data_IF_882866388736
#
_entry.id   IF_882866388736
#
_cell.length_a   1.000
_cell.length_b   1.000
_cell.length_c   1.000
_cell.angle_alpha   90.00
_cell.angle_beta   90.00
_cell.angle_gamma   90.00
#
_symmetry.space_group_name_H-M   'P 1'
#
loop_
_entity.id
_entity.type
_entity.pdbx_description
1 polymer ?
#
# COMPACT_ATOMS: atom_id res chain seq x y z
N UNK A 1 14.77 3.56 -4.70
CA UNK A 1 14.12 3.25 -3.36
C UNK A 1 12.51 2.34 -3.52
N UNK A 2 12.76 1.29 -3.84
CA UNK A 2 11.44 0.53 -3.26
C UNK A 2 10.43 0.87 -2.09
N UNK A 3 9.11 1.36 -2.79
CA UNK A 3 8.15 1.67 -1.11
C UNK A 3 8.23 0.67 -0.15
N UNK A 4 8.27 -0.76 -0.30
CA UNK A 4 8.83 -1.65 0.59
C UNK A 4 9.64 -1.25 1.94
N UNK A 5 10.78 -0.53 1.15
CA UNK A 5 12.03 -0.65 2.34
C UNK A 5 11.92 0.69 2.89
N UNK A 6 11.15 1.63 2.44
CA UNK A 6 10.76 2.47 3.21
C UNK A 6 10.36 2.54 4.71
N UNK A 7 8.87 1.34 4.15
CA UNK A 7 8.02 0.84 5.28
C UNK A 7 9.39 0.15 6.33
N UNK A 8 9.75 -0.34 5.80
CA UNK A 8 10.63 -1.20 6.44
C UNK A 8 11.81 -0.14 7.72
N UNK A 9 12.59 0.68 7.18
CA UNK A 9 12.98 1.70 7.46
C UNK A 9 12.24 2.72 8.40
N UNK A 10 10.92 2.71 8.58
CA UNK A 10 9.90 3.52 9.55
C UNK A 10 9.46 2.48 10.49
N UNK A 11 9.87 1.29 10.67
CA UNK A 11 9.90 0.15 11.75
C UNK A 11 8.92 -0.99 11.50
N UNK A 12 8.31 -0.70 9.99
CA UNK A 12 7.37 -2.03 9.63
C UNK A 12 8.20 -3.36 8.70
N UNK A 13 8.85 -3.74 9.88
CA UNK A 13 9.46 -5.36 9.51
C UNK A 13 8.65 -6.07 8.88
N UNK A 14 7.43 -6.33 9.25
CA UNK A 14 6.12 -7.15 8.55
C UNK A 14 5.81 -6.63 6.91
N UNK A 15 6.34 -5.54 6.79
CA UNK A 15 5.84 -5.18 5.53
C UNK A 15 6.11 -6.49 4.36
N UNK A 16 5.26 -5.99 3.29
CA UNK A 16 5.70 -7.05 2.35
C UNK A 16 5.07 -6.78 0.95
N UNK A 17 6.13 -6.84 -0.38
CA UNK A 17 5.15 -7.07 -1.78
C UNK A 17 4.58 -8.38 -2.03
N UNK A 18 3.38 -7.77 -2.11
CA UNK A 18 2.29 -8.82 -2.42
C UNK A 18 1.54 -8.60 -3.88
N UNK A 19 1.35 -9.13 -4.75
CA UNK A 19 0.59 -9.10 -5.98
C UNK A 19 -1.06 -8.15 -5.44
N UNK A 20 -0.47 -7.34 -6.76
CA UNK A 20 -2.18 -6.61 -6.01
C UNK A 20 -3.11 -7.26 -6.19
N UNK A 21 -4.23 -7.46 -5.26
CA UNK A 21 -5.59 -7.79 -5.73
C UNK A 21 -6.58 -7.23 -6.88
N UNK A 22 -6.90 -8.15 -7.56
CA UNK A 22 -8.23 -8.13 -8.79
C UNK A 22 -8.55 -7.35 -8.40
N UNK A 23 -9.34 -7.28 -6.98
CA UNK A 23 -10.61 -6.16 -6.73
C UNK A 23 -10.01 -4.87 -6.44
N UNK A 24 -8.59 -4.28 -6.21
CA UNK A 24 -8.25 -3.05 -6.12
C UNK A 24 -7.72 -3.02 -7.47
N UNK A 25 -7.25 -3.65 -8.52
CA UNK A 25 -6.40 -3.04 -9.70
C UNK A 25 -7.06 -4.44 -10.62
N UNK A 26 -6.93 -4.25 -11.95
CA UNK A 26 -7.74 -4.77 -12.96
C UNK A 26 -6.18 -4.88 -14.06
N UNK A 27 -4.96 -4.77 -13.40
CA UNK A 27 -3.84 -4.81 -14.35
C UNK A 27 -2.87 -5.63 -12.92
N UNK A 28 -2.28 -6.53 -13.78
CA UNK A 28 -0.87 -6.95 -12.90
C UNK A 28 0.14 -6.26 -12.20
N UNK A 29 -0.31 -5.14 -11.25
CA UNK A 29 0.31 -4.58 -10.15
C UNK A 29 0.69 -4.96 -8.97
N UNK A 30 1.69 -4.71 -8.50
CA UNK A 30 2.44 -4.73 -7.26
C UNK A 30 1.39 -3.92 -6.44
N UNK A 31 1.10 -4.76 -5.27
CA UNK A 31 0.42 -4.21 -3.90
C UNK A 31 1.46 -4.33 -2.67
N UNK A 32 1.78 -3.16 -1.35
CA UNK A 32 2.48 -3.43 -0.56
C UNK A 32 1.63 -3.66 0.76
N UNK A 33 1.56 -4.65 1.69
CA UNK A 33 1.20 -4.59 2.39
C UNK A 33 1.85 -4.46 4.04
N UNK A 34 1.30 -3.57 4.36
CA UNK A 34 1.96 -2.50 5.75
C UNK A 34 1.03 -2.51 7.04
N UNK A 35 1.57 -2.82 8.13
CA UNK A 35 0.77 -2.53 9.17
C UNK A 35 0.87 -1.48 9.93
N UNK A 36 1.46 -0.78 9.45
CA UNK A 36 1.80 0.92 10.65
C UNK A 36 0.65 1.65 9.74
N UNK A 37 0.60 2.72 10.82
CA UNK A 37 -0.34 3.82 10.45
C UNK A 37 -0.46 4.28 9.14
N UNK A 38 -1.02 4.63 8.11
CA UNK A 38 -0.76 5.29 6.73
C UNK A 38 -0.42 6.87 7.34
N UNK A 39 0.68 6.93 6.55
CA UNK A 39 0.41 8.67 6.57
C UNK A 39 0.87 9.28 5.33
N UNK A 40 -0.18 9.82 5.23
CA UNK A 40 -0.24 10.64 3.92
C UNK A 40 0.52 11.47 3.13
N UNK A 41 1.49 12.31 4.65
CA UNK A 41 2.60 12.93 4.05
C UNK A 41 3.42 12.34 3.47
N UNK A 42 3.86 11.18 4.47
CA UNK A 42 5.47 10.39 4.27
C UNK A 42 5.36 9.68 3.23
N UNK A 43 4.11 8.63 3.19
CA UNK A 43 4.42 7.47 2.77
C UNK A 43 3.85 7.66 1.15
N UNK A 44 2.90 8.41 0.73
CA UNK A 44 2.75 8.12 -0.95
C UNK A 44 3.33 8.80 -1.52
N UNK A 45 4.24 8.09 -2.87
CA UNK A 45 4.74 8.51 -4.35
C UNK A 45 4.11 8.73 -5.44
N UNK A 46 5.06 9.51 -6.24
CA UNK A 46 4.14 9.88 -7.67
C UNK A 46 3.13 8.73 -8.47
N UNK A 47 3.98 7.44 -8.03
CA UNK A 47 3.79 5.94 -8.36
C UNK A 47 2.55 5.54 -7.63
N UNK A 48 2.17 5.92 -6.72
CA UNK A 48 1.03 5.27 -5.66
C UNK A 48 0.05 5.87 -6.07
N UNK A 49 -0.84 4.90 -6.53
CA UNK A 49 -2.10 4.84 -7.46
C UNK A 49 -2.96 4.93 -6.46
N UNK A 50 -3.07 4.21 -4.92
CA UNK A 50 -3.97 4.45 -3.87
C UNK A 50 -3.51 3.43 -2.80
N UNK A 51 -3.91 3.88 -1.50
CA UNK A 51 -3.77 2.98 -0.34
C UNK A 51 -5.25 2.80 0.21
N UNK A 52 -5.53 1.26 0.22
CA UNK A 52 -6.48 0.76 0.88
C UNK A 52 -6.02 -0.43 2.25
N UNK A 53 -7.46 0.12 3.05
CA UNK A 53 -7.45 -1.04 4.46
C UNK A 53 -8.41 -1.90 4.20
N UNK A 54 -7.87 -3.04 4.26
CA UNK A 54 -8.44 -4.22 4.50
C UNK A 54 -8.89 -4.58 5.69
N UNK A 55 -10.45 -4.90 5.65
CA UNK A 55 -11.46 -5.10 6.52
C UNK A 55 -12.11 -5.94 6.34
N UNK A 56 -12.25 -7.21 7.28
CA UNK A 56 -13.14 -8.24 6.76
C UNK A 56 -13.14 -8.87 5.91
N UNK A 57 -12.17 -8.94 4.79
CA UNK A 57 -12.05 -9.55 3.34
C UNK A 57 -12.99 -8.56 2.67
N UNK A 58 -12.96 -6.89 2.31
CA UNK A 58 -13.39 -5.62 1.99
C UNK A 58 -11.92 -5.07 1.90
N UNK A 59 -12.56 -3.85 0.88
CA UNK A 59 -10.81 -3.26 0.85
C UNK A 59 -11.24 -1.74 0.93
N UNK A 60 -11.18 -0.94 2.16
CA UNK A 60 -11.71 0.20 1.96
C UNK A 60 -10.51 1.35 1.94
N UNK A 61 -10.66 2.23 0.27
CA UNK A 61 -9.63 3.21 -0.27
C UNK A 61 -9.72 4.33 1.12
N UNK A 62 -8.58 4.56 1.65
CA UNK A 62 -8.86 5.58 2.35
C UNK A 62 -7.52 6.83 1.59
N UNK A 63 -6.70 6.67 0.41
CA UNK A 63 -6.15 7.45 -0.19
C UNK A 63 -6.22 7.19 -1.70
N UNK A 64 -6.13 8.19 -2.36
CA UNK A 64 -6.02 7.96 -4.05
C UNK A 64 -5.36 9.13 -4.63
N UNK A 65 -4.55 8.79 -5.42
CA UNK A 65 -4.00 9.82 -5.98
C UNK A 65 -4.69 9.70 -7.80
N UNK A 66 -5.22 11.00 -7.76
CA UNK A 66 -6.03 11.13 -8.87
C UNK A 66 -5.75 12.38 -9.71
#
# INVERSE_FOLDING_TARGET
MTFLRRLQEMGDEGAEMIPAPRRLSISCGSAVRFFIPFDEAAMPDEDTDGVFIEENGDYRQVFSND
#
